data_IF_371278938739
#
_entry.id   IF_371278938739
#
_cell.length_a   1.000
_cell.length_b   1.000
_cell.length_c   1.000
_cell.angle_alpha   90.00
_cell.angle_beta   90.00
_cell.angle_gamma   90.00
#
_symmetry.space_group_name_H-M   'P 1'
#
loop_
_entity.id
_entity.type
_entity.pdbx_description
1 polymer ?
#
# COMPACT_ATOMS: atom_id res chain seq x y z
N UNK A 1 65.32 -18.72 -14.07
CA UNK A 1 65.50 -18.75 -12.69
C UNK A 1 65.03 -17.33 -11.79
N UNK A 2 65.83 -16.09 -11.85
CA UNK A 2 65.17 -15.61 -11.17
C UNK A 2 63.47 -14.62 -10.80
N UNK A 3 63.46 -14.76 -12.49
CA UNK A 3 61.93 -14.41 -12.31
C UNK A 3 60.69 -15.50 -11.97
N UNK A 4 60.82 -16.95 -12.12
CA UNK A 4 60.13 -17.66 -11.27
C UNK A 4 59.92 -17.31 -9.97
N UNK A 5 61.32 -16.94 -9.14
CA UNK A 5 60.86 -16.79 -8.03
C UNK A 5 60.09 -15.55 -7.45
N UNK A 6 60.59 -14.25 -8.18
CA UNK A 6 59.98 -13.15 -8.01
C UNK A 6 58.25 -13.17 -8.37
N UNK A 7 58.38 -14.08 -9.24
CA UNK A 7 56.24 -14.00 -9.95
C UNK A 7 55.88 -14.95 -8.94
N UNK A 8 56.48 -15.84 -8.30
CA UNK A 8 55.96 -16.53 -6.89
C UNK A 8 55.58 -16.18 -5.67
N UNK A 9 56.84 -14.92 -5.33
CA UNK A 9 56.33 -13.96 -4.48
C UNK A 9 55.94 -13.04 -4.39
N UNK A 10 55.53 -12.36 -5.55
CA UNK A 10 54.47 -11.33 -6.24
C UNK A 10 53.11 -12.11 -5.84
N UNK A 11 52.76 -13.79 -6.11
CA UNK A 11 51.91 -13.77 -6.09
C UNK A 11 51.20 -14.71 -4.52
N UNK A 12 52.43 -14.73 -3.70
CA UNK A 12 51.92 -15.00 -2.26
C UNK A 12 51.71 -14.14 -1.24
N UNK A 13 52.63 -12.75 -2.12
CA UNK A 13 52.52 -11.94 -1.15
C UNK A 13 51.09 -11.27 -1.48
N UNK A 14 51.05 -10.56 -2.92
CA UNK A 14 49.29 -10.23 -3.07
C UNK A 14 48.04 -11.60 -2.05
N UNK A 15 48.50 -12.64 -2.16
CA UNK A 15 47.19 -13.25 -1.62
C UNK A 15 47.26 -12.99 -0.41
N UNK A 16 48.35 -13.11 0.22
CA UNK A 16 48.48 -12.62 1.87
C UNK A 16 48.20 -11.28 2.19
N UNK A 17 48.43 -10.39 1.66
CA UNK A 17 47.92 -9.10 1.44
C UNK A 17 46.20 -8.86 1.13
N UNK A 18 45.74 -10.20 0.69
CA UNK A 18 43.89 -9.90 0.35
C UNK A 18 43.56 -10.86 1.60
N UNK A 19 44.03 -11.84 2.18
CA UNK A 19 43.58 -12.83 3.36
C UNK A 19 43.68 -11.89 4.49
N UNK A 20 44.87 -11.07 4.47
CA UNK A 20 44.77 -10.29 5.67
C UNK A 20 43.67 -8.98 5.67
N UNK A 21 43.64 -8.37 4.69
CA UNK A 21 42.07 -7.94 4.90
C UNK A 21 40.92 -8.74 5.32
N UNK A 22 40.61 -10.07 4.64
CA UNK A 22 39.66 -10.81 4.58
C UNK A 22 39.85 -11.11 6.66
N UNK A 23 40.61 -11.06 7.28
CA UNK A 23 40.85 -11.40 8.50
C UNK A 23 40.72 -10.87 9.46
N UNK A 24 40.94 -9.54 8.81
CA UNK A 24 40.86 -7.67 9.78
C UNK A 24 39.23 -7.91 9.53
N UNK A 25 38.24 -8.03 8.46
CA UNK A 25 36.90 -7.98 8.58
C UNK A 25 36.20 -9.14 9.62
N UNK A 26 36.85 -10.06 9.32
CA UNK A 26 36.43 -11.47 10.52
C UNK A 26 36.93 -11.21 11.94
N UNK A 27 37.36 -10.29 12.35
CA UNK A 27 37.08 -10.21 13.61
C UNK A 27 36.83 -8.46 13.80
N UNK A 28 36.50 -7.77 13.11
CA UNK A 28 36.26 -6.87 12.97
C UNK A 28 34.01 -7.05 12.79
N UNK A 29 33.75 -7.44 12.55
CA UNK A 29 32.50 -8.10 12.12
C UNK A 29 31.50 -8.57 13.54
N UNK A 30 32.65 -8.83 14.83
CA UNK A 30 31.88 -9.03 16.66
C UNK A 30 31.34 -7.20 16.24
N UNK A 31 32.17 -6.33 16.55
CA UNK A 31 31.61 -5.36 16.81
C UNK A 31 31.08 -3.82 15.54
N UNK A 32 31.74 -4.15 14.47
CA UNK A 32 31.03 -3.25 13.35
C UNK A 32 30.33 -4.19 12.84
N UNK A 33 29.45 -5.15 12.90
CA UNK A 33 27.96 -5.62 12.81
C UNK A 33 26.93 -4.63 11.76
N UNK A 34 26.54 -4.82 10.48
CA UNK A 34 25.91 -3.73 9.89
C UNK A 34 24.38 -4.59 9.69
N UNK A 35 25.13 -5.75 10.21
CA UNK A 35 23.42 -6.53 10.31
C UNK A 35 22.55 -6.24 11.45
N UNK A 36 21.29 -5.93 11.28
CA UNK A 36 19.89 -5.66 12.72
C UNK A 36 19.79 -7.04 12.38
N UNK A 37 19.08 -7.53 13.56
CA UNK A 37 18.58 -9.00 14.08
C UNK A 37 16.44 -8.72 13.48
N UNK A 38 16.45 -8.82 12.47
CA UNK A 38 14.81 -9.06 11.88
C UNK A 38 14.07 -10.40 12.37
N UNK A 39 12.96 -10.33 13.45
CA UNK A 39 12.21 -9.27 13.38
C UNK A 39 12.12 -8.00 14.39
N UNK A 40 13.16 -8.47 15.22
CA UNK A 40 12.78 -8.03 16.70
C UNK A 40 13.60 -5.83 16.40
N UNK A 41 14.59 -6.15 15.80
CA UNK A 41 15.20 -4.98 15.04
C UNK A 41 14.79 -4.44 13.68
N UNK A 42 14.50 -3.69 13.73
CA UNK A 42 14.18 -2.92 12.14
C UNK A 42 14.83 -1.61 11.97
N UNK A 43 15.12 -1.50 10.24
CA UNK A 43 15.92 -0.63 10.11
C UNK A 43 15.13 0.78 10.31
N UNK A 44 15.83 1.78 11.01
CA UNK A 44 14.97 3.56 11.05
C UNK A 44 14.64 3.64 9.74
N UNK A 45 13.64 3.97 9.40
CA UNK A 45 13.62 4.74 7.97
C UNK A 45 14.24 5.96 7.59
N UNK A 46 14.84 5.73 6.23
CA UNK A 46 15.61 6.65 6.14
C UNK A 46 14.98 8.13 6.01
N UNK A 47 15.60 9.28 6.37
CA UNK A 47 14.75 10.69 6.90
C UNK A 47 16.31 10.69 5.25
N UNK A 48 15.11 11.13 3.86
CA UNK A 48 15.43 11.51 2.71
C UNK A 48 15.16 12.80 2.78
N UNK A 49 15.69 13.67 2.84
CA UNK A 49 15.81 15.19 3.15
C UNK A 49 15.67 15.76 1.22
N UNK A 50 14.47 15.00 0.58
CA UNK A 50 14.23 15.26 -0.72
C UNK A 50 13.44 16.77 -1.11
N UNK A 51 13.65 17.65 0.07
CA UNK A 51 13.21 18.76 -0.34
C UNK A 51 11.27 18.97 0.38
N UNK A 52 10.99 17.79 0.71
CA UNK A 52 9.78 18.10 0.81
C UNK A 52 10.10 18.01 2.72
N UNK A 53 8.51 18.08 2.94
CA UNK A 53 8.67 18.06 4.49
C UNK A 53 8.01 16.46 4.49
N UNK A 54 8.85 15.38 5.70
CA UNK A 54 7.96 14.07 5.91
C UNK A 54 6.76 13.98 6.31
N UNK A 55 6.21 14.84 7.02
CA UNK A 55 4.54 14.53 7.42
C UNK A 55 3.76 14.92 6.28
N UNK A 56 4.08 15.60 5.09
CA UNK A 56 3.57 15.76 3.44
C UNK A 56 3.31 14.48 2.59
N UNK A 57 4.36 13.84 3.36
CA UNK A 57 4.36 12.22 1.77
C UNK A 57 4.91 10.69 2.47
N UNK A 58 4.54 9.89 1.86
CA UNK A 58 5.10 9.23 2.86
C UNK A 58 5.79 8.62 2.11
N UNK A 59 7.41 8.56 2.63
CA UNK A 59 8.65 8.04 2.42
C UNK A 59 8.85 6.50 1.67
N UNK A 60 7.54 5.54 2.31
CA UNK A 60 8.00 4.31 1.99
C UNK A 60 7.04 3.93 1.47
N UNK A 61 6.90 3.23 0.08
CA UNK A 61 5.84 2.44 -0.31
C UNK A 61 5.41 1.27 0.41
N UNK A 62 4.00 1.77 1.23
CA UNK A 62 3.13 1.12 2.09
C UNK A 62 2.09 0.78 1.37
N UNK A 63 0.83 -0.41 2.31
CA UNK A 63 0.05 -0.67 1.55
C UNK A 63 -0.96 0.55 1.00
N UNK A 64 -2.00 0.14 -0.03
CA UNK A 64 -3.15 1.25 -0.19
C UNK A 64 -4.24 0.63 0.80
N UNK A 65 -5.45 1.43 1.41
CA UNK A 65 -6.27 1.41 2.22
C UNK A 65 -7.19 1.89 1.62
N UNK A 66 -8.10 1.76 1.84
CA UNK A 66 -9.89 2.65 1.32
C UNK A 66 -10.23 2.69 2.39
N UNK A 67 -11.14 3.95 2.73
CA UNK A 67 -11.91 4.08 3.67
C UNK A 67 -13.55 4.31 3.17
N UNK A 68 -13.87 2.97 2.92
CA UNK A 68 -15.34 3.02 2.14
C UNK A 68 -16.75 3.70 3.03
N UNK A 69 -16.77 4.22 4.08
CA UNK A 69 -16.97 5.24 4.60
C UNK A 69 -17.51 6.70 4.29
N UNK A 70 -16.53 7.04 3.23
CA UNK A 70 -15.93 8.32 2.78
C UNK A 70 -15.92 8.06 1.83
N UNK A 71 -15.93 7.00 0.77
CA UNK A 71 -15.79 6.84 -0.64
C UNK A 71 -17.18 6.95 -1.28
N UNK A 72 -16.92 8.10 -2.25
CA UNK A 72 -18.32 8.50 -2.50
C UNK A 72 -18.28 7.85 -4.09
N UNK A 73 -17.77 6.90 -4.54
CA UNK A 73 -17.69 6.13 -5.80
C UNK A 73 -17.18 6.97 -7.14
N UNK A 74 -16.75 8.05 -7.08
CA UNK A 74 -16.49 8.77 -8.24
C UNK A 74 -15.58 8.40 -9.23
N UNK A 75 -14.62 7.04 -9.24
CA UNK A 75 -14.20 6.45 -10.43
C UNK A 75 -12.95 7.57 -10.40
N UNK A 76 -12.50 8.57 -10.05
CA UNK A 76 -11.42 8.91 -10.04
C UNK A 76 -10.04 8.50 -10.63
N UNK A 77 -9.86 8.01 -9.02
CA UNK A 77 -8.52 6.56 -8.45
C UNK A 77 -8.41 5.25 -9.42
N UNK A 78 -9.52 4.92 -10.15
CA UNK A 78 -9.32 3.92 -11.38
C UNK A 78 -8.82 4.50 -12.61
N UNK A 79 -9.21 6.01 -12.84
CA UNK A 79 -9.18 6.40 -13.85
C UNK A 79 -7.69 7.07 -14.25
N UNK A 80 -6.88 7.20 -12.66
CA UNK A 80 -5.56 7.91 -12.34
C UNK A 80 -4.62 6.56 -12.54
N UNK A 81 -5.12 5.51 -12.35
CA UNK A 81 -4.00 4.20 -12.20
C UNK A 81 -3.67 4.24 -12.98
N UNK A 82 -1.75 3.99 -13.70
CA UNK A 82 -1.21 4.00 -14.95
C UNK A 82 -1.18 2.02 -15.28
N UNK A 83 -1.43 1.57 -14.45
CA UNK A 83 -1.45 0.18 -14.39
C UNK A 83 -3.00 -0.61 -14.43
N UNK A 84 -4.10 0.24 -14.64
CA UNK A 84 -5.71 -0.42 -14.01
C UNK A 84 -5.84 -1.34 -13.57
N UNK A 85 -5.13 -1.18 -11.81
CA UNK A 85 -5.19 -2.34 -11.29
C UNK A 85 -6.26 -2.05 -9.70
N UNK A 86 -6.96 -1.56 -9.98
CA UNK A 86 -8.15 -0.75 -9.19
C UNK A 86 -9.67 -1.00 -9.89
N UNK A 87 -10.31 -1.93 -9.82
CA UNK A 87 -12.00 -2.11 -10.13
C UNK A 87 -13.02 -1.43 -9.43
N UNK A 88 -13.72 -0.89 -9.64
CA UNK A 88 -15.32 0.21 -8.83
C UNK A 88 -15.82 -0.05 -9.71
N UNK A 89 -17.15 -0.70 -9.23
CA UNK A 89 -18.58 -0.70 -9.52
C UNK A 89 -19.31 -0.01 -8.69
N UNK A 90 -20.23 0.75 -9.01
CA UNK A 90 -21.10 1.58 -8.33
C UNK A 90 -22.96 1.63 -8.75
N UNK A 91 -23.87 1.81 -8.31
CA UNK A 91 -25.37 2.05 -8.25
C UNK A 91 -25.85 3.07 -8.11
N UNK A 92 -26.71 3.47 -8.07
CA UNK A 92 -27.26 4.54 -7.58
C UNK A 92 -28.33 3.88 -5.95
N UNK A 93 -27.72 5.31 -5.05
CA UNK A 93 -28.14 5.00 -4.06
C UNK A 93 -29.93 5.29 -3.74
N UNK A 94 -30.86 4.05 -3.31
CA UNK A 94 -32.85 4.84 -3.28
C UNK A 94 -32.52 6.22 -2.75
N UNK A 95 -31.77 6.60 -1.97
CA UNK A 95 -32.01 8.23 -1.63
C UNK A 95 -30.57 9.20 -0.69
N UNK A 96 -30.58 10.44 -1.66
CA UNK A 96 -29.21 11.08 -1.70
C UNK A 96 -28.57 11.36 -0.02
N UNK A 97 -27.40 10.73 0.68
CA UNK A 97 -27.06 11.10 1.51
C UNK A 97 -28.05 10.78 3.08
N UNK A 98 -28.48 9.48 2.86
CA UNK A 98 -29.51 8.51 3.48
C UNK A 98 -28.50 7.47 4.16
N UNK A 99 -28.10 6.86 5.66
CA UNK A 99 -27.54 6.38 5.75
C UNK A 99 -28.30 4.88 5.88
N UNK A 100 -27.81 3.96 4.76
CA UNK A 100 -28.80 2.49 4.52
C UNK A 100 -27.88 1.58 5.66
N UNK A 101 -28.71 1.27 7.00
CA UNK A 101 -28.47 0.42 7.54
C UNK A 101 -28.05 -1.56 7.34
N UNK A 102 -29.42 -1.37 6.28
CA UNK A 102 -29.01 -2.93 5.57
C UNK A 102 -27.60 -3.39 5.11
N UNK A 103 -27.42 -2.15 4.33
CA UNK A 103 -25.95 -2.72 3.40
C UNK A 103 -24.83 -1.66 3.96
N UNK A 104 -24.94 -1.69 5.78
CA UNK A 104 -23.69 -0.68 6.38
C UNK A 104 -23.26 0.58 5.11
N UNK A 105 -24.46 1.16 4.85
CA UNK A 105 -23.99 2.26 3.38
C UNK A 105 -24.22 3.95 5.06
N UNK A 106 -23.18 4.10 4.54
CA UNK A 106 -22.89 5.39 5.49
C UNK A 106 -23.42 6.17 3.88
N UNK A 107 -24.35 7.49 4.13
CA UNK A 107 -24.51 8.16 3.18
C UNK A 107 -23.99 9.92 3.48
N UNK A 108 -23.44 10.45 4.01
CA UNK A 108 -22.42 11.52 4.62
C UNK A 108 -21.06 11.26 5.15
N UNK A 109 -20.24 11.66 4.24
CA UNK A 109 -18.77 11.35 4.38
C UNK A 109 -18.29 12.32 5.67
N UNK A 110 -17.53 12.18 6.28
CA UNK A 110 -16.78 12.60 7.30
C UNK A 110 -16.77 13.99 6.45
N UNK A 111 -16.47 14.88 5.28
CA UNK A 111 -16.09 16.42 4.69
C UNK A 111 -17.52 16.67 4.84
N UNK A 112 -18.67 15.72 5.03
CA UNK A 112 -19.68 16.65 4.75
C UNK A 112 -20.67 16.40 3.48
N UNK A 113 -19.88 15.34 2.32
CA UNK A 113 -20.60 15.55 1.18
C UNK A 113 -21.84 14.00 1.37
N UNK A 114 -22.96 14.51 0.96
CA UNK A 114 -24.05 13.71 0.66
C UNK A 114 -24.02 12.79 -0.74
N UNK A 115 -23.49 11.50 -0.33
CA UNK A 115 -23.67 10.69 -1.33
C UNK A 115 -24.65 9.98 -1.88
N UNK A 116 -24.52 9.90 -3.51
CA UNK A 116 -25.61 9.76 -4.37
C UNK A 116 -25.39 8.29 -4.87
N UNK A 117 -24.34 7.80 -4.91
CA UNK A 117 -23.64 6.29 -4.91
C UNK A 117 -23.39 5.32 -3.84
N UNK A 118 -23.73 3.94 -3.91
CA UNK A 118 -23.42 2.73 -3.40
C UNK A 118 -22.36 1.62 -4.01
N UNK A 119 -21.17 1.76 -3.59
CA UNK A 119 -19.77 1.45 -4.10
C UNK A 119 -20.57 0.06 -3.90
N UNK A 120 -20.73 -1.12 -4.98
CA UNK A 120 -21.13 -2.68 -4.92
C UNK A 120 -19.75 -3.46 -4.77
N UNK A 121 -18.42 -2.77 -5.67
CA UNK A 121 -17.61 -3.45 -5.78
C UNK A 121 -16.41 -2.23 -5.89
N UNK A 122 -15.31 -2.76 -4.65
CA UNK A 122 -13.99 -1.87 -5.01
C UNK A 122 -12.76 -2.73 -4.54
N UNK A 123 -11.63 -3.03 -5.71
CA UNK A 123 -11.00 -4.34 -5.59
C UNK A 123 -9.76 -3.54 -5.93
N UNK A 124 -8.78 -3.47 -5.51
CA UNK A 124 -7.75 -3.50 -5.83
C UNK A 124 -6.68 -4.65 -6.20
N UNK A 125 -6.08 -4.85 -6.64
CA UNK A 125 -4.89 -5.87 -7.19
C UNK A 125 -3.58 -5.71 -6.71
N UNK A 126 -3.09 -5.72 -5.37
CA UNK A 126 -1.64 -5.45 -5.08
C UNK A 126 -0.42 -6.10 -5.85
N UNK A 127 -0.67 -7.29 -6.60
CA UNK A 127 0.15 -8.24 -7.27
C UNK A 127 0.28 -7.19 -8.97
N UNK A 128 -0.75 -6.37 -9.26
CA UNK A 128 -0.24 -5.09 -9.98
C UNK A 128 0.01 -4.24 -9.78
N UNK A 129 -0.49 -3.84 -8.90
CA UNK A 129 -0.11 -2.24 -8.57
C UNK A 129 1.53 -1.79 -7.94
N UNK A 130 2.03 -0.64 -8.82
CA UNK A 130 3.45 -0.28 -9.25
C UNK A 130 3.61 0.81 -7.72
N UNK A 131 2.59 0.85 -6.32
CA UNK A 131 2.69 1.64 -4.93
C UNK A 131 3.06 3.04 -5.54
N UNK A 132 2.79 3.93 -6.66
CA UNK A 132 3.03 4.96 -7.17
C UNK A 132 2.09 6.05 -6.32
N UNK A 133 1.66 6.00 -5.72
CA UNK A 133 0.71 6.86 -5.33
C UNK A 133 -0.09 7.95 -5.20
N UNK A 134 -0.18 8.03 -7.05
CA UNK A 134 -1.13 8.38 -8.31
C UNK A 134 -2.75 8.42 -8.27
N UNK A 135 -3.62 7.39 -7.28
CA UNK A 135 -4.30 7.13 -7.20
C UNK A 135 -5.24 8.00 -6.36
N UNK A 136 -4.26 8.59 -4.90
CA UNK A 136 -4.50 9.05 -4.44
C UNK A 136 -4.65 10.77 -4.02
N UNK A 137 -3.70 11.48 -4.51
CA UNK A 137 -3.97 12.78 -4.89
C UNK A 137 -5.43 13.30 -6.00
N UNK A 138 -6.05 12.39 -6.94
CA UNK A 138 -7.30 12.73 -7.38
C UNK A 138 -8.75 12.62 -6.56
N UNK A 139 -8.42 11.86 -5.45
CA UNK A 139 -9.71 11.34 -3.89
C UNK A 139 -10.21 12.65 -3.73
N UNK A 140 -11.09 13.60 -4.01
CA UNK A 140 -11.72 14.53 -3.09
C UNK A 140 -12.31 14.31 -1.81
N UNK A 141 -12.39 13.31 -1.39
CA UNK A 141 -13.12 13.23 0.41
C UNK A 141 -11.42 12.35 0.60
N UNK A 142 -10.16 12.18 0.38
CA UNK A 142 -8.84 11.47 0.99
C UNK A 142 -9.65 10.14 1.53
N UNK A 143 -9.97 9.17 1.21
CA UNK A 143 -10.66 8.18 0.75
C UNK A 143 -9.50 7.04 0.90
N UNK A 144 -9.38 7.33 -0.04
CA UNK A 144 -8.09 6.27 -0.99
C UNK A 144 -6.54 6.91 -0.22
N UNK A 145 -5.61 6.20 0.40
CA UNK A 145 -4.59 6.46 0.65
C UNK A 145 -3.97 5.04 1.25
N UNK A 146 -1.69 5.90 1.03
CA UNK A 146 -0.88 5.19 1.56
C UNK A 146 -0.97 4.98 2.95
N UNK A 147 -1.07 4.10 3.89
CA UNK A 147 -0.71 3.15 5.11
C UNK A 147 0.42 4.43 5.68
N UNK A 148 0.53 4.69 6.72
CA UNK A 148 1.75 5.52 7.47
C UNK A 148 1.89 6.88 6.95
N UNK A 149 3.07 7.11 7.40
CA UNK A 149 3.07 8.45 7.07
C UNK A 149 2.47 9.58 7.43
N UNK A 150 1.78 10.46 6.60
CA UNK A 150 0.92 11.64 7.53
C UNK A 150 -0.35 11.01 7.45
N UNK A 151 -0.74 9.54 7.10
CA UNK A 151 -1.77 8.86 7.01
C UNK A 151 -1.77 7.83 8.50
N UNK A 152 -0.56 7.76 9.29
CA UNK A 152 -0.16 6.87 10.05
C UNK A 152 -1.35 6.71 11.44
N UNK A 153 -1.98 8.25 11.42
CA UNK A 153 -3.38 8.53 12.32
C UNK A 153 -4.11 7.32 11.98
N UNK A 154 -5.11 7.44 10.54
CA UNK A 154 -5.49 6.51 10.12
C UNK A 154 -5.63 5.13 9.93
N UNK A 155 -4.14 4.82 9.89
CA UNK A 155 -3.85 3.47 9.51
C UNK A 155 -2.32 3.51 9.78
N UNK A 156 -1.92 2.46 10.76
CA UNK A 156 -0.17 1.85 10.51
C UNK A 156 0.55 1.67 9.58
N UNK A 157 1.41 2.02 9.56
CA UNK A 157 2.12 1.47 8.44
C UNK A 157 2.68 0.27 7.81
N UNK A 158 2.26 -0.25 6.90
CA UNK A 158 1.94 -1.66 6.49
C UNK A 158 3.01 -2.03 5.28
N UNK A 159 3.96 -2.40 5.38
CA UNK A 159 4.56 -2.93 4.33
C UNK A 159 5.05 -4.43 4.26
N UNK A 160 4.59 -5.03 5.27
CA UNK A 160 5.16 -6.33 5.65
C UNK A 160 3.12 -7.50 5.50
N UNK A 161 3.07 -7.60 4.13
CA UNK A 161 1.99 -8.03 3.96
C UNK A 161 1.78 -9.20 3.02
N UNK A 162 2.67 -9.46 3.09
CA UNK A 162 2.88 -11.06 2.05
C UNK A 162 2.12 -12.15 1.87
N UNK A 163 1.33 -12.03 0.87
CA UNK A 163 0.65 -13.50 1.10
C UNK A 163 1.08 -14.68 0.19
N UNK A 164 0.56 -16.26 0.80
CA UNK A 164 1.21 -17.66 0.01
C UNK A 164 0.78 -17.71 -1.17
N UNK A 165 -0.97 -17.06 -1.67
CA UNK A 165 -1.21 -16.93 -2.68
C UNK A 165 -1.69 -15.81 -3.38
N UNK A 166 -1.61 -15.75 -4.56
CA UNK A 166 -1.90 -14.91 -5.46
C UNK A 166 -3.29 -14.28 -5.52
N UNK A 167 -4.43 -15.10 -4.93
CA UNK A 167 -5.67 -14.27 -4.95
C UNK A 167 -6.06 -13.49 -3.62
N UNK A 168 -5.32 -14.02 -2.70
CA UNK A 168 -5.19 -13.14 -1.79
C UNK A 168 -4.62 -11.29 -1.57
N UNK A 169 -4.19 -11.47 -2.21
CA UNK A 169 -3.53 -10.06 -2.75
C UNK A 169 -4.36 -9.18 -3.42
N UNK A 170 -5.56 -9.81 -3.52
CA UNK A 170 -6.58 -9.08 -4.38
C UNK A 170 -7.43 -8.41 -2.93
N UNK A 171 -7.57 -7.14 -3.00
CA UNK A 171 -7.87 -6.53 -1.38
C UNK A 171 -9.17 -5.86 -2.05
N UNK A 172 -10.48 -6.38 -1.14
CA UNK A 172 -11.61 -6.01 -1.45
C UNK A 172 -11.94 -5.47 -0.43
N UNK A 173 -12.56 -4.23 -0.85
CA UNK A 173 -12.81 -3.00 -0.23
C UNK A 173 -14.31 -2.76 0.78
N UNK A 174 -15.29 -3.35 -1.23
CA UNK A 174 -16.77 -2.77 -0.82
C UNK A 174 -17.47 -3.97 0.45
N UNK A 175 -18.10 -3.10 0.73
CA UNK A 175 -19.14 -3.76 2.07
C UNK A 175 -19.65 -4.89 1.55
N UNK A 176 -19.15 -6.01 2.38
CA UNK A 176 -20.09 -7.32 2.22
C UNK A 176 -21.55 -7.54 1.70
N UNK A 177 -22.54 -7.93 1.04
CA UNK A 177 -23.76 -8.36 0.45
C UNK A 177 -24.22 -6.95 0.14
N UNK A 178 -23.55 -5.84 -0.31
CA UNK A 178 -23.80 -4.27 -0.55
C UNK A 178 -24.82 -4.57 -1.89
N UNK A 179 -24.05 -5.49 -2.88
CA UNK A 179 -24.84 -5.49 -4.36
C UNK A 179 -25.94 -6.57 -4.39
N UNK A 180 -26.17 -7.68 -2.93
CA UNK A 180 -27.56 -8.30 -2.98
C UNK A 180 -28.57 -7.12 -1.92
N UNK A 181 -28.22 -6.53 -1.23
CA UNK A 181 -28.80 -5.97 -0.45
C UNK A 181 -29.72 -4.58 -1.62
N UNK A 182 -28.62 -4.11 -2.01
CA UNK A 182 -29.11 -2.99 -2.83
C UNK A 182 -30.36 -3.46 -4.08
N UNK A 183 -29.90 -5.06 -4.53
CA UNK A 183 -30.97 -5.46 -5.18
C UNK A 183 -32.32 -5.33 -4.77
N UNK A 184 -32.26 -5.87 -3.56
CA UNK A 184 -33.44 -6.09 -3.02
C UNK A 184 -33.93 -5.08 -2.25
N UNK A 185 -33.63 -3.80 -2.18
CA UNK A 185 -34.01 -2.57 -1.38
C UNK A 185 -34.62 -1.62 -2.83
N UNK A 186 -33.98 -2.11 -4.35
CA UNK A 186 -34.67 -1.68 -5.40
C UNK A 186 -35.97 -1.82 -6.32
N UNK A 187 -35.67 -3.49 -5.64
CA UNK A 187 -37.14 -4.55 -6.14
C UNK A 187 -37.96 -4.03 -5.14
N UNK A 188 -37.81 -3.83 -3.89
CA UNK A 188 -39.22 -3.76 -2.78
C UNK A 188 -39.38 -2.35 -3.30
N UNK A 189 -38.75 -1.37 -3.66
CA UNK A 189 -39.49 -0.07 -4.44
C UNK A 189 -39.88 -0.11 -5.32
N UNK A 190 -39.71 -0.86 -6.23
CA UNK A 190 -40.22 -1.18 -7.61
C UNK A 190 -41.66 -1.57 -7.00
N UNK A 191 -41.79 -2.60 -6.25
CA UNK A 191 -42.83 -3.14 -5.47
C UNK A 191 -43.87 -2.44 -5.27
N UNK A 192 -43.45 -1.34 -4.09
CA UNK A 192 -43.96 -0.36 -4.05
C UNK A 192 -44.78 0.94 -4.67
N UNK A 193 -44.19 0.48 -5.84
CA UNK A 193 -44.42 1.87 -6.88
C UNK A 193 -45.24 1.43 -8.05
N UNK A 194 -45.55 -0.26 -7.87
CA UNK A 194 -46.56 -0.39 -8.68
C UNK A 194 -47.92 -1.29 -8.30
#
# INVERSE_FOLDING_TARGET
>A
MKRYFTDIYESVSSILGGMSITLVHLFKARNDNVTLQYPEEKWPRPERNIGFDHNSYNVIRSRLHVDMDDCIGCLKCERACPVDCIKIETEKAPARGEDLKEIKHKGVTSNGTRKALVVTRFDIDMSECCYCNLCTYPCPEECIFMTGGPNAKKHPIDYEFSEPDRSDLIYRFAKKGAKEGLAELNNAKQEAEA
#
